data_IF_458420859127
#
_entry.id   IF_458420859127
#
_cell.length_a   1.000
_cell.length_b   1.000
_cell.length_c   1.000
_cell.angle_alpha   90.00
_cell.angle_beta   90.00
_cell.angle_gamma   90.00
#
_symmetry.space_group_name_H-M   'P 1'
#
loop_
_entity.id
_entity.type
_entity.pdbx_description
1 polymer ?
#
# COMPACT_ATOMS: atom_id res chain seq x y z
N UNK A 1 -7.48 -59.14 62.52
CA UNK A 1 -6.64 -58.01 62.07
C UNK A 1 -6.31 -58.26 60.95
N UNK A 2 -7.00 -57.56 60.38
CA UNK A 2 -6.70 -57.21 58.68
C UNK A 2 -6.13 -55.64 58.29
N UNK A 3 -5.16 -55.52 58.16
CA UNK A 3 -4.20 -54.10 57.88
C UNK A 3 -4.34 -53.99 56.92
N UNK A 4 -5.08 -53.27 56.09
CA UNK A 4 -5.69 -52.32 54.38
C UNK A 4 -4.39 -51.21 54.35
N UNK A 5 -3.81 -51.99 53.19
CA UNK A 5 -2.48 -51.14 52.67
C UNK A 5 -3.26 -50.22 51.73
N UNK A 6 -2.67 -48.62 52.34
CA UNK A 6 -3.49 -47.72 51.13
C UNK A 6 -2.46 -47.38 50.36
N UNK A 7 -2.94 -47.54 48.87
CA UNK A 7 -2.17 -47.26 47.89
C UNK A 7 -2.30 -45.72 47.44
N UNK A 8 -0.62 -44.82 47.73
CA UNK A 8 -0.64 -43.67 47.31
C UNK A 8 -0.80 -43.65 45.37
N UNK A 9 -1.72 -42.87 45.41
CA UNK A 9 -1.53 -42.63 43.75
C UNK A 9 -0.93 -41.37 43.86
N UNK A 10 0.60 -41.70 43.40
CA UNK A 10 1.40 -40.38 42.67
C UNK A 10 0.87 -39.97 41.73
N UNK A 11 0.67 -38.50 42.01
CA UNK A 11 0.36 -37.49 40.87
C UNK A 11 1.18 -37.17 40.01
N UNK A 12 0.93 -37.61 38.64
CA UNK A 12 2.10 -37.87 37.72
C UNK A 12 2.27 -35.98 37.27
N UNK A 13 3.40 -35.17 37.53
CA UNK A 13 3.35 -34.13 37.14
C UNK A 13 3.38 -33.42 35.12
N UNK A 14 3.21 -34.80 34.91
CA UNK A 14 3.03 -34.48 33.27
C UNK A 14 1.67 -33.99 32.55
N UNK A 15 1.09 -33.37 33.69
CA UNK A 15 -0.26 -32.71 33.06
C UNK A 15 0.02 -31.71 32.17
N UNK A 16 -0.23 -31.56 30.77
CA UNK A 16 -0.42 -30.31 29.60
C UNK A 16 0.00 -29.31 30.17
N UNK A 17 1.19 -28.74 29.70
CA UNK A 17 1.12 -27.28 29.62
C UNK A 17 0.24 -26.97 28.10
N UNK A 18 -1.12 -26.42 27.93
CA UNK A 18 -1.69 -26.48 27.04
C UNK A 18 -0.87 -25.44 26.36
N UNK A 19 -0.95 -25.35 25.21
CA UNK A 19 0.04 -24.48 23.81
C UNK A 19 -0.32 -23.41 23.62
N UNK A 20 -0.14 -22.58 24.74
CA UNK A 20 -0.76 -20.95 24.12
C UNK A 20 -0.19 -20.56 23.00
N UNK A 21 -0.84 -20.99 21.81
CA UNK A 21 -0.29 -20.50 20.18
C UNK A 21 -0.78 -19.12 20.59
N UNK A 22 0.65 -18.06 20.16
CA UNK A 22 0.06 -16.67 19.94
C UNK A 22 -0.38 -16.18 18.88
N UNK A 23 -1.34 -15.79 18.17
CA UNK A 23 -1.52 -15.33 17.20
C UNK A 23 -1.87 -13.56 17.30
N UNK A 24 -1.01 -13.36 15.98
CA UNK A 24 -1.11 -11.69 16.04
C UNK A 24 -1.66 -11.79 14.53
N UNK A 25 -2.36 -10.55 14.59
CA UNK A 25 -2.96 -9.85 13.31
C UNK A 25 -2.60 -8.54 13.48
N UNK A 26 -2.39 -8.12 11.78
CA UNK A 26 -2.55 -6.82 11.40
C UNK A 26 -2.90 -6.53 10.39
N UNK A 27 -3.84 -5.36 10.00
CA UNK A 27 -4.17 -5.30 9.14
C UNK A 27 -3.93 -3.28 8.84
N UNK A 28 -3.42 -3.08 7.19
CA UNK A 28 -3.15 -2.19 6.69
C UNK A 28 -3.93 -1.55 5.75
N UNK A 29 -4.45 0.04 5.34
CA UNK A 29 -5.34 0.05 4.80
C UNK A 29 -4.42 0.41 2.98
N UNK A 30 -5.31 0.34 2.00
CA UNK A 30 -4.31 0.84 0.94
C UNK A 30 -4.32 2.43 0.62
N UNK A 31 -3.82 2.55 -0.39
CA UNK A 31 -4.03 4.38 -0.96
C UNK A 31 -4.58 4.96 -1.94
N UNK A 32 -5.25 6.06 -2.38
CA UNK A 32 -5.31 6.72 -3.81
C UNK A 32 -4.00 7.71 -3.48
N UNK A 33 -3.98 8.27 -4.91
CA UNK A 33 -2.77 9.53 -4.58
C UNK A 33 -3.43 10.11 -6.13
N UNK A 34 -3.63 11.81 -5.14
CA UNK A 34 -4.32 12.72 -5.81
C UNK A 34 -3.12 13.59 -6.88
N UNK A 35 -1.87 13.28 -6.52
CA UNK A 35 -1.01 14.36 -7.14
C UNK A 35 0.00 13.96 -6.71
N UNK A 36 1.38 14.26 -7.81
CA UNK A 36 2.76 14.20 -7.48
C UNK A 36 3.85 12.42 -7.75
N UNK A 37 2.67 12.01 -8.08
CA UNK A 37 3.24 10.33 -8.40
C UNK A 37 4.59 10.00 -9.18
N UNK A 38 5.15 9.40 -9.23
CA UNK A 38 6.80 9.45 -9.46
C UNK A 38 7.53 9.91 -8.95
N UNK A 39 7.47 11.15 -8.68
CA UNK A 39 8.10 12.33 -7.89
C UNK A 39 9.13 11.49 -6.48
N UNK A 40 8.23 10.97 -5.86
CA UNK A 40 8.37 9.82 -4.44
C UNK A 40 9.92 8.70 -4.84
N UNK A 41 10.34 8.60 -5.71
CA UNK A 41 11.15 7.53 -6.60
C UNK A 41 12.70 8.67 -6.21
N UNK A 42 13.37 7.94 -5.12
CA UNK A 42 14.83 8.15 -4.85
C UNK A 42 15.85 7.71 -6.38
N UNK A 43 16.62 8.53 -6.73
CA UNK A 43 16.54 10.14 -6.51
C UNK A 43 15.84 11.43 -7.32
N UNK A 44 15.18 11.28 -7.61
CA UNK A 44 14.16 11.74 -9.08
C UNK A 44 13.87 13.38 -7.72
N UNK A 45 13.60 13.09 -6.86
CA UNK A 45 13.05 14.46 -6.06
C UNK A 45 13.96 15.34 -5.78
N UNK A 46 15.48 15.16 -6.18
CA UNK A 46 16.20 15.82 -5.57
C UNK A 46 16.66 17.14 -6.91
N UNK A 47 16.08 16.59 -7.98
CA UNK A 47 16.04 17.32 -9.13
C UNK A 47 14.72 18.15 -9.35
N UNK A 48 13.84 18.28 -8.05
CA UNK A 48 12.61 19.01 -8.44
C UNK A 48 12.19 18.94 -6.65
N UNK A 49 13.10 20.94 -6.19
CA UNK A 49 12.87 21.12 -5.20
C UNK A 49 11.60 21.59 -4.65
N UNK A 50 11.11 21.16 -3.65
CA UNK A 50 9.70 21.13 -2.80
C UNK A 50 8.73 20.11 -3.60
N UNK A 51 9.28 18.99 -3.99
CA UNK A 51 8.71 18.12 -4.67
C UNK A 51 7.25 16.89 -3.19
N UNK A 52 5.98 17.04 -3.80
CA UNK A 52 5.62 16.10 -2.56
C UNK A 52 4.29 15.63 -3.55
N UNK A 53 4.40 14.46 -2.72
CA UNK A 53 3.02 13.45 -3.07
C UNK A 53 1.85 14.18 -2.23
N UNK A 54 0.76 13.73 -2.40
CA UNK A 54 -0.78 14.16 -2.19
C UNK A 54 -1.34 12.65 -1.82
N UNK A 55 -2.03 12.36 -0.93
CA UNK A 55 -2.60 10.54 -0.79
C UNK A 55 -3.35 10.55 0.54
N UNK A 56 -4.18 9.87 0.00
CA UNK A 56 -5.66 9.33 1.07
C UNK A 56 -5.45 7.59 0.98
N UNK A 57 -5.71 7.71 2.48
CA UNK A 57 -5.76 6.48 3.16
C UNK A 57 -7.32 6.00 3.04
N UNK A 58 -7.53 4.27 2.30
CA UNK A 58 -8.62 3.93 1.70
C UNK A 58 -8.76 2.58 2.77
N UNK A 59 -10.30 2.60 3.22
CA UNK A 59 -10.92 1.16 3.86
C UNK A 59 -10.69 0.11 2.45
N UNK A 60 -9.55 -0.19 1.89
CA UNK A 60 -9.24 -1.44 0.90
C UNK A 60 -7.87 -1.96 1.86
N UNK A 61 -8.30 -3.21 2.51
CA UNK A 61 -6.95 -3.73 3.46
C UNK A 61 -6.29 -4.81 2.95
N UNK A 62 -4.98 -4.32 3.20
CA UNK A 62 -4.28 -6.10 3.47
C UNK A 62 -4.17 -6.53 4.47
N UNK A 63 -3.90 -7.54 5.09
CA UNK A 63 -3.77 -8.56 6.25
C UNK A 63 -2.26 -9.22 6.28
N UNK A 64 -2.18 -9.68 7.92
CA UNK A 64 -0.76 -10.30 7.88
C UNK A 64 -1.56 -10.99 9.26
N UNK A 65 -1.10 -12.15 9.14
CA UNK A 65 -1.58 -13.25 10.93
C UNK A 65 -0.53 -14.09 10.59
N UNK A 66 0.29 -13.42 11.94
CA UNK A 66 1.30 -15.04 12.37
C UNK A 66 1.11 -15.81 13.43
N UNK A 67 1.04 -16.75 13.22
CA UNK A 67 1.06 -17.95 14.34
C UNK A 67 2.07 -18.32 14.83
N UNK A 68 2.43 -18.72 15.88
CA UNK A 68 2.89 -19.11 16.60
C UNK A 68 3.49 -20.70 16.45
N UNK A 69 4.37 -21.60 15.77
CA UNK A 69 4.49 -23.31 16.42
C UNK A 69 4.46 -23.47 17.49
N UNK A 70 4.27 -24.37 18.05
CA UNK A 70 4.82 -25.67 18.98
C UNK A 70 6.45 -25.26 19.68
N UNK A 71 6.83 -25.30 20.79
CA UNK A 71 8.34 -25.16 21.09
C UNK A 71 8.74 -26.11 20.47
N UNK A 72 10.18 -26.01 19.72
CA UNK A 72 10.95 -26.75 19.07
C UNK A 72 10.48 -26.72 18.11
N UNK A 73 8.69 -26.40 17.34
CA UNK A 73 9.22 -26.42 16.01
C UNK A 73 9.70 -25.72 15.45
N UNK A 74 11.12 -25.48 14.64
CA UNK A 74 11.53 -24.39 13.81
C UNK A 74 11.11 -24.11 12.37
N UNK A 75 9.92 -24.70 12.02
CA UNK A 75 9.38 -24.46 10.72
C UNK A 75 9.22 -23.37 10.68
N UNK A 76 9.09 -22.53 9.49
CA UNK A 76 8.66 -21.45 8.59
C UNK A 76 7.65 -21.49 7.48
N UNK A 77 6.27 -21.76 7.62
CA UNK A 77 5.26 -21.80 6.52
C UNK A 77 4.64 -20.21 5.92
N UNK A 78 5.45 -19.85 4.67
CA UNK A 78 4.69 -18.60 4.40
C UNK A 78 3.47 -18.91 3.28
N UNK A 79 2.33 -18.25 3.49
CA UNK A 79 0.98 -18.23 3.40
C UNK A 79 0.81 -17.03 2.28
N UNK A 80 0.30 -17.23 1.15
CA UNK A 80 -0.38 -15.67 0.55
C UNK A 80 -2.04 -16.16 0.01
N UNK A 81 -2.73 -15.82 0.79
CA UNK A 81 -4.48 -16.25 0.25
C UNK A 81 -4.87 -15.91 -1.19
N UNK A 82 -4.49 -14.39 -1.31
CA UNK A 82 -4.77 -13.69 -2.91
C UNK A 82 -3.99 -14.23 -3.58
N UNK A 83 -3.08 -14.31 -3.67
CA UNK A 83 -2.43 -15.10 -4.79
C UNK A 83 -2.23 -16.52 -4.93
N UNK A 84 -3.41 -17.28 -3.97
CA UNK A 84 -2.93 -18.79 -3.77
C UNK A 84 -1.95 -19.62 -3.70
N UNK A 85 -0.54 -18.66 -3.18
CA UNK A 85 1.07 -19.61 -3.25
C UNK A 85 1.03 -19.76 -1.54
N UNK A 86 1.98 -21.16 -1.46
CA UNK A 86 2.54 -21.17 -0.46
C UNK A 86 4.13 -22.00 -0.15
N UNK A 87 4.68 -21.46 0.76
CA UNK A 87 6.22 -22.49 0.53
C UNK A 87 6.14 -22.75 1.71
N UNK A 88 7.17 -23.78 2.56
CA UNK A 88 7.71 -23.99 3.79
C UNK A 88 9.38 -23.85 3.70
N UNK A 89 9.69 -23.50 4.63
CA UNK A 89 11.31 -24.05 5.28
C UNK A 89 11.21 -24.87 6.58
N UNK A 90 12.13 -25.70 6.63
CA UNK A 90 13.00 -26.42 7.81
C UNK A 90 12.91 -25.50 9.29
N UNK A 91 13.78 -24.31 8.51
CA UNK A 91 13.92 -23.34 9.97
C UNK A 91 14.17 -21.93 9.47
N UNK A 92 14.83 -20.94 10.42
CA UNK A 92 14.91 -19.77 9.15
C UNK A 92 16.04 -20.07 8.73
N UNK A 93 17.11 -20.27 9.06
CA UNK A 93 18.78 -20.57 8.47
C UNK A 93 18.33 -21.04 7.46
N UNK A 94 17.37 -21.81 6.91
CA UNK A 94 17.19 -22.96 5.60
C UNK A 94 16.18 -21.64 4.79
N UNK A 95 15.59 -20.88 5.08
CA UNK A 95 15.24 -19.74 4.33
C UNK A 95 15.45 -18.87 4.19
N UNK A 96 17.03 -18.42 4.68
CA UNK A 96 17.94 -17.05 4.62
C UNK A 96 19.22 -17.93 3.37
N UNK A 97 18.95 -18.85 3.36
CA UNK A 97 19.86 -19.61 2.48
C UNK A 97 19.38 -19.78 1.01
N UNK A 98 18.36 -19.87 1.05
CA UNK A 98 17.23 -20.45 -0.05
C UNK A 98 17.72 -19.32 -1.16
N UNK A 99 18.32 -20.02 -2.46
CA UNK A 99 18.12 -19.05 -3.86
C UNK A 99 17.09 -18.56 -3.85
N UNK A 100 15.70 -18.71 -3.76
CA UNK A 100 15.05 -18.11 -4.81
C UNK A 100 13.27 -18.40 -3.70
N UNK A 101 13.00 -17.57 -4.05
CA UNK A 101 11.22 -17.72 -3.17
C UNK A 101 9.85 -17.39 -4.07
N UNK A 102 9.20 -18.01 -3.68
CA UNK A 102 8.01 -18.29 -4.27
C UNK A 102 6.97 -16.67 -3.89
N UNK A 103 7.11 -16.86 -2.72
CA UNK A 103 7.00 -15.16 -1.60
C UNK A 103 7.60 -14.53 -1.05
N UNK A 104 8.64 -13.97 -2.34
CA UNK A 104 10.04 -13.05 -2.02
C UNK A 104 9.72 -11.77 -0.99
N UNK A 105 8.50 -10.82 -1.41
CA UNK A 105 8.23 -10.06 -0.47
C UNK A 105 8.04 -10.38 0.92
N UNK A 106 7.51 -11.58 1.63
CA UNK A 106 7.56 -12.07 3.12
C UNK A 106 8.51 -12.50 3.34
N UNK A 107 9.33 -13.35 2.48
CA UNK A 107 10.49 -13.86 2.50
C UNK A 107 11.40 -12.55 3.19
N UNK A 108 11.94 -11.52 2.62
CA UNK A 108 12.78 -10.60 2.73
C UNK A 108 12.54 -9.59 4.24
N UNK A 109 10.85 -9.34 4.38
CA UNK A 109 10.50 -8.37 5.43
C UNK A 109 10.64 -9.55 6.53
N UNK A 110 10.44 -10.84 6.75
CA UNK A 110 10.79 -11.99 7.48
C UNK A 110 12.68 -11.72 7.94
N UNK A 111 13.05 -11.93 6.75
CA UNK A 111 14.86 -11.68 7.03
C UNK A 111 14.81 -10.56 8.26
N UNK A 112 14.67 -9.54 7.74
CA UNK A 112 15.11 -7.98 8.20
C UNK A 112 14.52 -8.33 9.73
N UNK A 113 13.37 -8.92 10.21
CA UNK A 113 13.01 -9.03 11.51
C UNK A 113 13.59 -10.22 12.43
N UNK A 114 14.31 -11.05 11.42
CA UNK A 114 14.87 -12.43 11.88
C UNK A 114 14.30 -12.90 13.59
N UNK A 115 12.92 -13.38 13.30
CA UNK A 115 11.79 -13.89 14.55
C UNK A 115 12.82 -15.13 14.95
N UNK A 116 13.08 -15.45 15.78
CA UNK A 116 12.78 -17.12 16.68
C UNK A 116 11.84 -18.00 16.85
N UNK A 117 12.07 -18.99 16.47
CA UNK A 117 11.18 -20.04 16.81
C UNK A 117 10.47 -20.36 15.19
N UNK A 118 9.48 -21.63 14.86
CA UNK A 118 8.68 -21.72 14.18
C UNK A 118 7.53 -21.15 14.18
N UNK A 119 6.99 -20.57 13.11
CA UNK A 119 5.46 -19.71 12.80
C UNK A 119 5.13 -19.61 11.21
N UNK A 120 3.88 -19.48 11.10
CA UNK A 120 3.15 -19.38 9.93
C UNK A 120 2.71 -17.99 9.61
N UNK A 121 3.12 -17.13 8.74
CA UNK A 121 2.94 -15.78 8.03
C UNK A 121 2.01 -16.07 7.02
N UNK A 122 0.76 -15.78 7.32
CA UNK A 122 -0.42 -15.85 6.14
C UNK A 122 -1.35 -14.47 6.12
N UNK A 123 -1.09 -14.12 4.81
CA UNK A 123 -1.26 -12.71 4.12
C UNK A 123 -2.62 -12.68 3.52
N UNK A 124 -3.26 -11.88 3.29
CA UNK A 124 -4.20 -11.74 2.38
C UNK A 124 -4.58 -10.47 1.71
N UNK A 125 -5.32 -9.75 0.88
CA UNK A 125 -5.70 -8.36 0.14
C UNK A 125 -7.11 -8.54 -0.26
N UNK A 126 -7.84 -7.43 -0.08
CA UNK A 126 -9.29 -6.99 -0.68
C UNK A 126 -8.87 -5.86 -1.70
N UNK A 127 -7.83 -5.76 -1.93
CA UNK A 127 -7.14 -5.20 -3.46
C UNK A 127 -7.23 -5.62 -4.50
N UNK A 128 -7.64 -5.56 -5.71
CA UNK A 128 -7.51 -6.55 -6.63
C UNK A 128 -5.80 -6.80 -7.28
N UNK A 129 -5.48 -7.78 -7.50
CA UNK A 129 -3.98 -7.71 -7.78
C UNK A 129 -3.31 -6.85 -9.09
N UNK A 130 -2.59 -6.21 -9.07
CA UNK A 130 -2.24 -4.81 -10.14
C UNK A 130 -2.92 -3.81 -9.92
N UNK A 131 -4.28 -3.57 -8.40
CA UNK A 131 -4.98 -2.38 -8.74
C UNK A 131 -4.30 -0.73 -8.83
N UNK A 132 -3.01 -1.30 -8.26
CA UNK A 132 -2.38 0.17 -8.32
C UNK A 132 -2.82 0.87 -6.94
N UNK A 133 -3.36 0.47 -6.24
CA UNK A 133 -3.98 1.34 -5.07
C UNK A 133 -2.82 0.86 -3.67
N UNK A 134 -1.53 0.69 -3.82
CA UNK A 134 -0.78 0.50 -2.96
C UNK A 134 -0.85 -0.98 -1.99
N UNK A 135 -1.76 -2.05 -2.67
CA UNK A 135 -2.19 -3.17 -2.48
C UNK A 135 -0.33 -3.88 -1.45
N UNK A 136 0.65 -4.05 -2.54
CA UNK A 136 1.75 -4.43 -1.69
C UNK A 136 2.44 -4.08 -1.00
N UNK A 137 2.56 -2.49 -1.15
CA UNK A 137 3.00 -2.05 0.06
C UNK A 137 2.63 -1.82 1.33
N UNK A 138 0.98 -1.81 1.47
CA UNK A 138 0.06 -1.86 2.44
C UNK A 138 0.33 -3.18 2.97
N UNK A 139 0.43 -4.26 2.32
CA UNK A 139 1.02 -5.91 2.90
C UNK A 139 2.24 -5.78 3.47
N UNK A 140 3.02 -5.02 3.11
CA UNK A 140 4.82 -5.02 3.35
C UNK A 140 4.58 -4.63 5.21
N UNK A 141 3.87 -3.00 4.72
CA UNK A 141 3.38 -2.56 5.87
C UNK A 141 3.10 -3.47 7.15
N UNK A 142 1.39 -4.58 7.54
CA UNK A 142 1.19 -4.75 7.76
C UNK A 142 1.78 -6.40 8.11
N UNK A 143 3.00 -6.73 7.23
CA UNK A 143 3.92 -7.97 7.82
C UNK A 143 5.05 -6.96 8.89
N UNK A 144 5.79 -6.07 7.96
CA UNK A 144 6.37 -5.15 9.47
C UNK A 144 5.78 -5.07 10.61
N UNK A 145 4.82 -4.61 11.07
CA UNK A 145 3.96 -4.42 11.88
C UNK A 145 3.29 -5.61 13.11
N UNK A 146 3.16 -6.82 11.93
CA UNK A 146 3.15 -8.05 12.95
C UNK A 146 4.31 -8.65 13.16
N UNK A 147 5.25 -8.72 12.55
CA UNK A 147 6.73 -9.11 12.93
C UNK A 147 7.39 -8.30 14.33
N UNK A 148 7.36 -7.13 13.92
CA UNK A 148 8.07 -6.36 14.99
C UNK A 148 6.99 -6.28 16.34
N UNK A 149 5.81 -6.83 16.24
CA UNK A 149 4.73 -7.15 17.67
C UNK A 149 5.47 -8.17 17.80
N UNK A 150 5.52 -9.15 16.97
CA UNK A 150 6.11 -11.08 17.42
C UNK A 150 7.48 -11.00 17.56
N UNK A 151 8.37 -10.01 17.17
CA UNK A 151 9.40 -9.78 17.63
C UNK A 151 10.00 -9.42 18.83
N UNK A 152 9.37 -7.89 19.10
CA UNK A 152 9.44 -7.13 20.07
C UNK A 152 10.77 -6.19 20.07
N UNK A 153 10.60 -5.91 18.55
CA UNK A 153 11.81 -5.74 17.71
C UNK A 153 11.62 -3.71 18.18
N UNK A 154 10.58 -3.81 18.69
CA UNK A 154 10.16 -1.89 18.95
C UNK A 154 10.79 -0.39 18.14
N UNK A 155 10.44 -0.81 16.79
CA UNK A 155 10.46 -0.29 15.71
C UNK A 155 9.40 0.52 15.41
N UNK A 156 9.62 1.89 14.64
CA UNK A 156 8.54 2.87 14.74
C UNK A 156 8.25 2.99 12.98
N UNK A 157 7.21 3.50 13.23
CA UNK A 157 6.03 3.57 11.99
C UNK A 157 7.15 3.84 10.77
N UNK A 158 7.82 4.35 11.04
CA UNK A 158 9.09 5.27 10.10
C UNK A 158 10.04 4.24 9.48
N UNK A 159 10.33 3.74 10.86
CA UNK A 159 11.41 2.38 10.10
C UNK A 159 10.36 1.29 9.17
N UNK A 160 9.02 1.28 9.65
CA UNK A 160 8.58 0.47 8.90
C UNK A 160 8.30 0.40 7.27
N UNK A 161 7.99 1.55 6.90
CA UNK A 161 8.08 2.34 5.63
C UNK A 161 9.15 2.26 5.22
N UNK A 162 10.08 2.47 5.77
CA UNK A 162 11.90 2.19 4.75
C UNK A 162 12.03 1.09 5.00
N UNK A 163 11.70 -0.21 5.70
CA UNK A 163 12.04 -1.62 5.91
C UNK A 163 11.09 -1.60 4.43
N UNK A 164 9.98 -2.01 4.89
CA UNK A 164 8.56 -2.62 3.58
C UNK A 164 9.18 -1.75 2.30
N UNK A 165 9.49 -0.30 1.84
CA UNK A 165 10.05 -0.18 0.89
C UNK A 165 10.99 -1.15 0.55
N UNK A 166 12.36 -0.72 1.24
CA UNK A 166 13.36 -1.36 0.25
C UNK A 166 13.35 -2.94 0.49
N UNK A 167 12.71 -3.77 0.79
CA UNK A 167 11.80 -4.80 1.06
C UNK A 167 11.41 -5.26 -0.85
N UNK A 168 10.06 -4.35 -1.23
CA UNK A 168 9.78 -4.31 -2.50
C UNK A 168 10.51 -3.88 -3.43
N UNK A 169 11.62 -3.41 -3.28
CA UNK A 169 12.81 -2.86 -4.03
C UNK A 169 13.59 -4.06 -4.27
N UNK A 170 14.09 -4.54 -3.71
CA UNK A 170 14.74 -5.55 -3.41
C UNK A 170 14.72 -6.81 -4.84
N UNK A 171 12.58 -7.27 -4.33
CA UNK A 171 11.72 -8.23 -4.84
C UNK A 171 11.35 -7.75 -6.71
N UNK A 172 11.41 -6.64 -6.60
CA UNK A 172 11.08 -5.97 -8.18
C UNK A 172 12.16 -5.59 -8.46
N UNK A 173 13.01 -5.50 -7.88
CA UNK A 173 14.66 -5.19 -8.54
C UNK A 173 14.52 -3.56 -9.16
N UNK A 174 13.94 -2.92 -9.27
CA UNK A 174 13.99 -1.56 -9.49
C UNK A 174 13.87 -0.76 -8.27
N UNK A 175 14.47 0.94 -8.10
CA UNK A 175 13.63 2.11 -7.16
C UNK A 175 12.36 1.98 -6.93
N UNK A 176 11.65 2.23 -5.99
CA UNK A 176 10.07 1.77 -5.76
C UNK A 176 10.08 3.33 -5.01
N UNK A 177 9.10 3.87 -5.16
CA UNK A 177 8.65 4.87 -4.42
C UNK A 177 8.16 5.15 -2.74
N UNK A 178 8.14 5.38 -2.15
CA UNK A 178 7.38 5.94 -0.76
C UNK A 178 6.53 6.16 -0.38
N UNK A 179 5.71 6.75 -0.78
CA UNK A 179 4.08 7.12 -1.03
C UNK A 179 3.44 6.19 -0.46
N UNK A 180 3.50 5.23 -1.29
CA UNK A 180 2.48 3.73 -0.85
C UNK A 180 2.98 3.06 0.30
N UNK A 181 3.61 3.90 0.92
CA UNK A 181 3.65 2.77 2.43
C UNK A 181 3.74 3.72 3.50
N UNK A 182 3.48 5.19 3.36
CA UNK A 182 2.84 6.26 4.35
C UNK A 182 1.57 6.22 4.99
N UNK A 183 0.77 5.95 3.67
CA UNK A 183 -0.99 6.06 3.95
C UNK A 183 -1.59 4.46 5.18
N UNK A 184 -0.92 3.44 4.19
CA UNK A 184 -0.64 1.89 5.04
C UNK A 184 -0.44 2.10 6.75
N UNK A 185 1.06 2.79 7.11
CA UNK A 185 1.10 3.24 7.95
C UNK A 185 0.67 3.94 9.25
N UNK A 186 0.17 5.08 8.45
CA UNK A 186 -0.35 6.34 9.20
C UNK A 186 -2.02 6.97 9.39
N UNK A 187 -2.72 6.17 8.45
CA UNK A 187 -4.63 6.43 7.88
C UNK A 187 -4.32 8.28 7.15
N UNK A 188 -5.42 8.60 7.18
CA UNK A 188 -5.83 9.78 6.83
C UNK A 188 -5.30 10.75 5.41
N UNK A 189 -5.08 11.44 5.38
CA UNK A 189 -4.89 12.68 3.96
C UNK A 189 -3.43 13.09 4.28
N UNK A 190 -2.76 12.99 4.14
CA UNK A 190 -1.24 13.46 3.81
C UNK A 190 -0.25 14.27 2.71
N UNK A 191 0.08 14.95 2.51
CA UNK A 191 1.10 15.03 1.98
C UNK A 191 2.61 14.36 2.22
N UNK A 192 2.98 13.62 1.29
CA UNK A 192 4.74 13.23 1.92
C UNK A 192 5.42 14.20 0.87
N UNK A 193 6.19 15.72 1.65
CA UNK A 193 7.30 15.94 1.21
C UNK A 193 8.48 15.19 1.00
N UNK A 194 9.30 15.59 0.14
CA UNK A 194 10.70 15.14 -0.61
C UNK A 194 11.35 16.18 -0.45
N UNK A 195 12.26 16.29 0.39
CA UNK A 195 13.59 17.12 0.84
C UNK A 195 14.90 16.14 0.71
N UNK A 196 16.22 17.07 0.27
CA UNK A 196 17.00 15.97 0.20
C UNK A 196 17.39 15.08 1.77
N UNK A 197 16.93 15.97 2.55
CA UNK A 197 17.00 15.32 4.26
C UNK A 197 16.50 14.28 4.38
N UNK A 198 15.18 13.70 3.54
CA UNK A 198 14.54 12.29 3.66
C UNK A 198 13.07 13.12 3.28
N UNK A 199 12.24 12.27 3.58
CA UNK A 199 11.04 11.89 3.60
C UNK A 199 10.09 12.60 4.68
N UNK A 200 9.14 13.64 5.02
CA UNK A 200 8.51 14.07 5.46
C UNK A 200 6.84 14.05 5.50
N UNK A 201 6.23 13.44 6.57
CA UNK A 201 4.51 13.12 5.85
C UNK A 201 3.95 14.57 6.94
N UNK A 202 3.02 15.36 6.13
CA UNK A 202 2.64 16.27 6.54
C UNK A 202 0.94 16.37 6.49
N UNK A 203 0.27 16.14 7.49
CA UNK A 203 -1.32 15.48 7.51
C UNK A 203 -1.95 16.74 6.52
N UNK A 204 -2.86 16.66 5.98
CA UNK A 204 -3.94 18.02 5.05
C UNK A 204 -4.68 18.13 6.34
N UNK A 205 -4.93 19.49 6.54
CA UNK A 205 -5.88 20.05 7.19
C UNK A 205 -7.00 20.42 6.46
N UNK A 206 -7.69 19.08 6.24
CA UNK A 206 -9.30 19.18 4.98
C UNK A 206 -10.56 18.48 5.99
N UNK A 207 -11.41 18.67 5.88
CA UNK A 207 -12.55 18.10 6.54
C UNK A 207 -12.71 16.25 6.08
N UNK A 208 -12.02 15.43 6.11
CA UNK A 208 -12.36 14.32 5.30
C UNK A 208 -13.65 13.85 5.59
N UNK A 209 -14.28 13.90 6.29
CA UNK A 209 -16.06 13.66 5.80
C UNK A 209 -16.17 14.56 4.62
N UNK A 210 -16.08 15.47 4.30
CA UNK A 210 -16.45 15.81 3.00
C UNK A 210 -15.66 15.70 1.62
N UNK A 211 -14.17 15.49 1.96
CA UNK A 211 -13.26 14.70 1.23
C UNK A 211 -13.84 13.24 0.64
N UNK A 212 -14.11 12.66 1.39
CA UNK A 212 -14.93 11.26 1.55
C UNK A 212 -15.77 11.21 0.38
N UNK A 213 -16.90 12.46 0.72
CA UNK A 213 -18.35 12.40 -0.24
C UNK A 213 -17.62 12.83 -1.80
N UNK A 214 -16.64 13.04 -1.85
CA UNK A 214 -15.90 13.89 -3.36
C UNK A 214 -14.66 12.98 -3.91
N UNK A 215 -14.93 11.55 -3.18
CA UNK A 215 -13.72 10.76 -4.01
C UNK A 215 -14.80 9.72 -4.59
N UNK A 216 -14.34 9.14 -5.59
CA UNK A 216 -14.76 7.70 -6.09
C UNK A 216 -14.05 7.02 -6.74
N UNK A 217 -13.97 5.58 -6.49
CA UNK A 217 -12.93 4.55 -6.99
C UNK A 217 -13.36 3.74 -7.94
N UNK A 218 -12.62 3.67 -8.90
CA UNK A 218 -13.37 2.68 -9.60
C UNK A 218 -11.74 1.57 -10.31
N UNK A 219 -12.35 0.56 -10.37
CA UNK A 219 -11.61 -0.89 -11.02
C UNK A 219 -11.84 -1.02 -12.34
N UNK A 220 -10.51 -0.77 -13.40
CA UNK A 220 -10.60 -0.77 -15.09
C UNK A 220 -10.83 -2.50 -15.31
N UNK A 221 -11.02 -3.32 -14.48
CA UNK A 221 -10.99 -4.88 -14.72
C UNK A 221 -9.65 -4.97 -15.34
N UNK A 222 -8.88 -4.70 -15.17
CA UNK A 222 -7.54 -5.20 -15.92
C UNK A 222 -6.30 -4.83 -14.68
N UNK A 223 -5.83 -5.69 -13.82
CA UNK A 223 -4.63 -5.43 -13.29
C UNK A 223 -3.70 -4.86 -14.67
N UNK A 224 -2.74 -3.72 -13.75
CA UNK A 224 -1.57 -3.08 -14.47
C UNK A 224 -0.57 -4.02 -15.03
N UNK A 225 -0.46 -3.44 -16.42
CA UNK A 225 1.24 -4.41 -16.75
C UNK A 225 2.21 -3.70 -16.04
N UNK A 226 2.79 -4.44 -15.46
CA UNK A 226 3.95 -4.28 -14.84
C UNK A 226 4.68 -3.09 -14.59
N UNK A 227 5.09 -2.51 -12.76
CA UNK A 227 6.10 -1.33 -12.33
C UNK A 227 7.04 -0.53 -13.82
N UNK A 228 7.49 -1.29 -14.85
CA UNK A 228 8.16 -0.76 -15.54
C UNK A 228 7.73 1.22 -15.77
N UNK A 229 6.65 0.96 -15.65
CA UNK A 229 6.12 2.96 -16.28
C UNK A 229 7.09 3.60 -15.53
N UNK A 230 6.96 3.84 -14.25
CA UNK A 230 7.57 4.37 -13.57
C UNK A 230 9.60 4.61 -13.88
N UNK A 231 9.73 3.42 -14.55
CA UNK A 231 11.41 3.43 -14.42
C UNK A 231 11.59 3.66 -15.90
N UNK A 232 10.69 3.81 -16.79
CA UNK A 232 10.75 4.78 -17.99
C UNK A 232 10.58 6.22 -17.52
N UNK A 233 10.25 6.61 -17.13
CA UNK A 233 9.86 7.88 -16.99
C UNK A 233 11.25 8.53 -15.84
N UNK A 234 11.46 7.81 -15.09
CA UNK A 234 12.79 7.74 -14.20
C UNK A 234 14.43 7.67 -15.42
N UNK A 235 14.21 6.85 -15.99
CA UNK A 235 14.93 6.76 -17.09
C UNK A 235 15.25 8.15 -18.22
N UNK A 236 14.22 8.26 -18.55
CA UNK A 236 13.80 9.70 -19.40
C UNK A 236 14.19 11.11 -19.06
N UNK A 237 14.03 10.83 -17.63
CA UNK A 237 14.67 12.22 -17.24
C UNK A 237 16.21 12.23 -16.84
N UNK A 238 16.66 11.20 -16.55
CA UNK A 238 17.98 11.25 -16.18
C UNK A 238 18.73 11.31 -17.71
N UNK A 239 18.45 10.31 -18.72
CA UNK A 239 18.87 10.81 -19.79
C UNK A 239 18.50 12.37 -20.77
N UNK A 240 18.29 13.12 -20.13
CA UNK A 240 17.96 14.81 -20.15
C UNK A 240 16.92 14.94 -21.08
N UNK A 241 15.88 14.34 -21.28
CA UNK A 241 14.68 14.45 -22.09
C UNK A 241 13.79 15.99 -20.97
N UNK A 242 13.80 16.80 -21.83
CA UNK A 242 13.29 17.85 -21.65
C UNK A 242 12.06 18.16 -21.46
N UNK A 243 11.16 17.39 -22.31
CA UNK A 243 9.72 17.24 -22.16
C UNK A 243 9.57 16.71 -20.67
N UNK A 244 10.26 15.94 -20.56
CA UNK A 244 9.91 14.70 -19.55
C UNK A 244 10.29 15.71 -18.09
N UNK A 245 11.25 16.31 -17.72
CA UNK A 245 11.61 17.38 -16.60
C UNK A 245 11.17 18.64 -16.71
N UNK A 246 10.63 18.98 -17.70
CA UNK A 246 9.81 20.17 -17.67
C UNK A 246 8.58 19.55 -17.23
N UNK A 247 7.89 18.30 -17.83
CA UNK A 247 6.42 17.65 -17.01
C UNK A 247 6.65 17.22 -15.25
N UNK A 248 7.79 16.61 -14.91
CA UNK A 248 7.72 16.59 -13.67
C UNK A 248 7.90 17.75 -12.51
N UNK A 249 8.76 18.66 -12.90
CA UNK A 249 8.91 20.04 -12.38
C UNK A 249 7.49 20.73 -12.01
N UNK A 250 6.59 20.32 -13.79
CA UNK A 250 5.06 21.13 -13.55
C UNK A 250 4.03 19.88 -12.45
N UNK A 251 4.40 18.91 -12.32
CA UNK A 251 4.01 18.25 -11.23
C UNK A 251 3.92 17.96 -10.09
N UNK A 252 5.15 18.28 -9.75
CA UNK A 252 5.43 18.96 -8.45
C UNK A 252 4.90 20.22 -7.77
N UNK A 253 5.09 21.24 -9.14
CA UNK A 253 3.98 22.87 -8.62
C UNK A 253 2.79 22.13 -8.34
N UNK A 254 2.17 21.26 -9.23
CA UNK A 254 0.84 21.38 -9.04
C UNK A 254 0.41 20.21 -7.60
N UNK A 255 1.13 19.74 -6.95
CA UNK A 255 0.87 18.81 -5.79
C UNK A 255 0.98 19.79 -5.06
N UNK A 256 1.75 20.86 -4.93
CA UNK A 256 1.89 21.76 -3.57
C UNK A 256 0.55 22.86 -3.52
N UNK A 257 0.03 23.07 -4.97
CA UNK A 257 -1.14 23.92 -5.29
C UNK A 257 -2.04 22.74 -4.87
N UNK A 258 -2.72 21.89 -5.12
CA UNK A 258 -3.61 20.66 -4.92
C UNK A 258 -3.97 20.78 -3.41
N UNK A 259 -2.31 20.49 -3.05
CA UNK A 259 -2.59 20.48 -1.17
C UNK A 259 -3.23 21.63 -0.92
N UNK A 260 -3.08 22.88 -1.29
CA UNK A 260 -3.52 23.82 -0.92
C UNK A 260 -4.70 23.90 -1.37
N UNK A 261 -5.10 23.72 -2.51
CA UNK A 261 -6.60 23.91 -2.51
C UNK A 261 -7.35 22.96 -2.13
N UNK A 262 -7.10 22.01 -1.79
CA UNK A 262 -7.47 20.56 -0.73
C UNK A 262 -8.25 21.55 0.47
N UNK A 263 -6.49 22.00 1.26
CA UNK A 263 -7.11 22.47 3.02
C UNK A 263 -7.82 23.94 2.67
N UNK A 264 -7.90 24.68 1.36
CA UNK A 264 -8.89 25.66 1.14
C UNK A 264 -9.97 25.34 1.28
N UNK A 265 -10.45 24.14 1.31
CA UNK A 265 -12.06 23.36 0.76
C UNK A 265 -12.42 23.84 -0.81
N UNK A 266 -11.05 24.54 -1.65
CA UNK A 266 -11.52 24.99 -2.75
C UNK A 266 -11.31 23.36 -4.65
N UNK A 267 -12.57 23.01 -3.95
CA UNK A 267 -12.67 21.57 -4.75
C UNK A 267 -12.46 22.24 -6.36
N UNK A 268 -13.25 23.08 -6.70
CA UNK A 268 -12.82 23.77 -8.15
C UNK A 268 -11.57 23.46 -8.32
N UNK A 269 -10.93 24.34 -7.79
CA UNK A 269 -9.49 24.22 -8.10
C UNK A 269 -8.53 23.04 -8.40
N UNK A 270 -8.68 22.37 -6.70
CA UNK A 270 -8.38 20.68 -6.57
C UNK A 270 -8.91 20.16 -7.98
N UNK A 271 -10.23 19.98 -8.41
CA UNK A 271 -10.16 19.21 -9.68
C UNK A 271 -9.48 20.03 -10.86
N UNK A 272 -9.26 20.96 -11.25
CA UNK A 272 -8.88 22.14 -12.82
C UNK A 272 -6.82 21.33 -12.21
N UNK A 273 -6.54 21.06 -10.87
CA UNK A 273 -5.00 20.93 -10.61
C UNK A 273 -4.80 19.71 -10.87
N UNK A 274 -5.46 18.57 -10.54
CA UNK A 274 -5.69 16.67 -10.70
C UNK A 274 -5.83 16.52 -12.49
N UNK A 275 -6.95 17.13 -13.09
CA UNK A 275 -6.58 17.37 -14.53
C UNK A 275 -5.22 17.53 -15.06
N UNK A 276 -4.90 18.63 -14.48
CA UNK A 276 -3.48 19.01 -14.90
C UNK A 276 -2.11 17.98 -14.93
N UNK A 277 -2.41 17.93 -13.31
CA UNK A 277 -1.28 16.58 -13.07
C UNK A 277 -1.65 15.60 -14.20
N UNK A 278 -2.24 15.22 -14.44
CA UNK A 278 -2.87 14.02 -14.92
C UNK A 278 -2.72 14.28 -16.74
N UNK A 279 -2.56 15.42 -17.09
CA UNK A 279 -2.17 16.06 -18.60
C UNK A 279 -0.62 15.86 -18.48
N UNK A 280 -0.17 15.82 -17.80
CA UNK A 280 1.25 15.71 -17.55
C UNK A 280 1.70 14.41 -17.76
N UNK A 281 1.06 13.79 -16.40
CA UNK A 281 1.08 12.33 -16.53
C UNK A 281 1.40 11.72 -18.19
N UNK A 282 0.32 11.62 -18.45
CA UNK A 282 0.20 11.19 -19.72
C UNK A 282 0.94 11.46 -21.09
N UNK A 283 1.47 12.86 -20.81
CA UNK A 283 3.04 13.41 -21.45
C UNK A 283 3.63 12.51 -21.48
N UNK A 284 4.41 12.38 -20.30
CA UNK A 284 5.49 11.71 -20.12
C UNK A 284 5.81 10.82 -20.50
N UNK A 285 4.43 10.10 -20.62
CA UNK A 285 4.13 8.29 -20.72
C UNK A 285 2.46 8.26 -20.83
N UNK A 286 2.92 8.11 -22.32
CA UNK A 286 1.85 7.64 -23.10
C UNK A 286 0.73 6.58 -22.70
N UNK A 287 1.74 5.15 -22.96
CA UNK A 287 1.08 4.39 -21.85
C UNK A 287 0.55 4.09 -20.87
N UNK A 288 0.61 5.02 -19.60
CA UNK A 288 -0.09 5.02 -18.22
C UNK A 288 -1.53 5.28 -18.82
N UNK A 289 -2.17 5.76 -19.63
CA UNK A 289 -4.03 5.93 -20.05
C UNK A 289 -4.01 4.41 -20.94
N UNK A 290 -5.25 3.80 -20.81
CA UNK A 290 -5.72 2.65 -21.88
C UNK A 290 -7.08 3.62 -22.38
N UNK A 291 -7.67 3.13 -23.82
CA UNK A 291 -8.84 3.12 -24.41
C UNK A 291 -10.11 3.35 -22.67
N UNK A 292 -10.12 2.17 -21.74
CA UNK A 292 -10.49 1.89 -20.61
C UNK A 292 -10.58 3.15 -19.48
N UNK A 293 -9.72 3.62 -19.33
CA UNK A 293 -9.39 4.75 -18.91
C UNK A 293 -9.58 5.83 -18.85
N UNK A 294 -9.62 6.30 -20.60
CA UNK A 294 -9.95 7.51 -20.94
C UNK A 294 -11.15 7.76 -21.08
N UNK A 295 -12.18 6.57 -21.51
CA UNK A 295 -13.66 6.74 -21.16
C UNK A 295 -14.21 6.53 -20.17
N UNK A 296 -14.14 5.69 -19.16
CA UNK A 296 -14.37 5.91 -17.62
C UNK A 296 -14.27 7.46 -16.99
N UNK A 297 -12.98 8.08 -17.13
CA UNK A 297 -12.68 9.71 -16.67
C UNK A 297 -13.92 10.39 -17.57
N UNK A 298 -13.65 10.11 -19.17
CA UNK A 298 -14.30 11.19 -20.01
C UNK A 298 -16.33 10.71 -19.80
N UNK A 299 -16.34 9.99 -19.57
CA UNK A 299 -17.83 9.37 -19.21
C UNK A 299 -17.90 10.19 -17.54
N UNK A 300 -17.13 10.04 -16.65
CA UNK A 300 -17.65 10.35 -15.37
C UNK A 300 -17.10 12.02 -15.25
N UNK A 301 -16.21 12.73 -16.13
CA UNK A 301 -16.68 14.27 -16.15
C UNK A 301 -17.91 14.59 -16.88
N UNK A 302 -17.90 14.46 -17.35
CA UNK A 302 -19.93 14.60 -18.55
C UNK A 302 -21.16 14.41 -17.72
N UNK A 303 -21.00 13.35 -16.57
CA UNK A 303 -21.83 13.70 -15.57
C UNK A 303 -21.37 14.50 -14.35
N UNK A 304 -20.17 15.07 -14.13
CA UNK A 304 -20.50 15.97 -12.75
C UNK A 304 -19.25 15.23 -12.07
N UNK A 305 -18.49 14.18 -12.70
CA UNK A 305 -16.82 14.24 -12.07
C UNK A 305 -15.64 15.72 -12.02
N UNK A 306 -15.55 16.50 -11.38
CA UNK A 306 -14.24 17.96 -11.80
C UNK A 306 -13.30 16.81 -12.00
N UNK A 307 -12.42 15.74 -12.03
CA UNK A 307 -10.94 15.36 -12.27
C UNK A 307 -10.94 13.79 -12.32
N UNK A 308 -10.48 13.42 -12.74
CA UNK A 308 -10.11 11.51 -12.55
C UNK A 308 -8.19 11.33 -12.98
N UNK A 309 -7.96 10.30 -12.39
CA UNK A 309 -6.35 10.01 -13.18
C UNK A 309 -6.45 8.54 -12.49
N UNK A 310 -5.60 7.64 -12.74
CA UNK A 310 -4.92 6.60 -11.95
C UNK A 310 -4.17 6.64 -11.15
N UNK A 311 -4.04 5.44 -10.05
CA UNK A 311 -4.16 5.55 -8.80
C UNK A 311 -2.49 4.88 -8.50
N UNK A 312 -1.71 4.74 -9.71
CA UNK A 312 -0.26 4.38 -9.41
C UNK A 312 0.15 4.62 -11.00
N UNK A 313 0.96 3.85 -11.04
CA UNK A 313 2.13 3.37 -12.59
C UNK A 313 1.25 3.64 -13.79
N UNK A 314 0.21 2.88 -13.16
CA UNK A 314 -1.25 2.97 -14.54
C UNK A 314 -0.93 1.80 -15.89
N UNK A 315 -1.58 2.09 -16.60
CA UNK A 315 -1.17 1.41 -17.89
C UNK A 315 -2.69 -0.25 -17.62
N UNK A 316 -3.51 0.18 -16.59
CA UNK A 316 -4.84 -0.72 -15.83
C UNK A 316 -4.82 -0.70 -14.55
N UNK A 317 -5.62 -0.95 -13.52
CA UNK A 317 -6.00 -0.99 -12.52
C UNK A 317 -6.83 -0.02 -11.87
N UNK A 318 -6.72 0.45 -10.97
CA UNK A 318 -7.59 1.72 -10.36
C UNK A 318 -7.93 3.27 -10.86
N UNK A 319 -8.67 3.69 -10.65
CA UNK A 319 -8.86 5.19 -11.37
C UNK A 319 -9.57 6.11 -10.06
N UNK A 320 -8.71 7.08 -9.74
CA UNK A 320 -9.53 7.96 -8.47
C UNK A 320 -10.38 9.13 -9.25
N UNK A 321 -11.44 9.57 -8.77
CA UNK A 321 -12.04 10.60 -8.70
C UNK A 321 -12.50 11.50 -8.23
N UNK A 322 -12.12 13.03 -8.19
CA UNK A 322 -12.99 14.08 -7.51
C UNK A 322 -14.17 14.53 -8.19
N UNK A 323 -15.41 14.25 -7.46
CA UNK A 323 -16.64 14.72 -7.49
C UNK A 323 -17.10 15.72 -7.13
N UNK A 324 -18.20 16.45 -7.63
CA UNK A 324 -19.37 16.57 -6.59
C UNK A 324 -20.30 15.93 -5.99
N UNK A 325 -20.47 15.93 -4.50
CA UNK A 325 -21.36 15.19 -3.86
C UNK A 325 -22.71 14.69 -4.38
N UNK A 326 -23.14 15.65 -5.38
CA UNK A 326 -24.56 15.80 -6.12
C UNK A 326 -24.36 14.73 -7.11
N UNK A 327 -23.58 14.63 -8.08
CA UNK A 327 -23.08 14.22 -9.24
C UNK A 327 -22.73 12.56 -9.06
N UNK A 328 -22.58 11.86 -7.59
CA UNK A 328 -22.18 10.92 -7.34
C UNK A 328 -23.06 9.63 -8.57
N UNK A 329 -24.10 9.24 -8.02
CA UNK A 329 -24.80 8.47 -8.49
C UNK A 329 -25.00 8.47 -10.29
N UNK A 330 -24.87 9.49 -10.91
CA UNK A 330 -24.49 9.59 -11.89
C UNK A 330 -23.48 9.32 -12.63
N UNK A 331 -22.09 9.61 -11.57
CA UNK A 331 -20.90 9.45 -11.77
C UNK A 331 -20.32 7.77 -12.35
N UNK A 332 -21.25 7.40 -10.59
CA UNK A 332 -20.94 5.83 -10.67
C UNK A 332 -21.97 5.15 -12.17
N UNK A 333 -23.05 5.56 -12.37
CA UNK A 333 -23.33 4.83 -13.67
C UNK A 333 -22.64 4.86 -14.93
N UNK A 334 -22.06 6.01 -15.04
CA UNK A 334 -20.95 6.30 -16.33
C UNK A 334 -19.96 5.61 -16.21
N UNK A 335 -19.35 5.08 -14.63
CA UNK A 335 -18.12 4.59 -14.25
C UNK A 335 -18.89 2.91 -15.37
N UNK A 336 -19.77 2.38 -14.69
CA UNK A 336 -20.44 1.44 -15.05
C UNK A 336 -20.39 1.00 -16.70
N UNK A 337 -21.36 2.15 -17.05
CA UNK A 337 -21.40 2.07 -18.79
C UNK A 337 -19.92 1.99 -19.33
N UNK A 338 -18.64 2.64 -18.78
CA UNK A 338 -17.66 2.76 -19.64
C UNK A 338 -17.28 1.20 -19.49
N UNK A 339 -17.55 0.40 -18.74
CA UNK A 339 -17.19 -1.45 -18.11
C UNK A 339 -16.10 -1.26 -17.16
N UNK A 340 -16.13 -0.25 -16.08
CA UNK A 340 -15.45 -0.32 -15.08
C UNK A 340 -16.47 -0.36 -13.81
N UNK A 341 -15.77 -1.03 -12.84
CA UNK A 341 -16.28 -1.80 -11.21
C UNK A 341 -15.91 -0.62 -10.27
N UNK A 342 -17.55 0.26 -9.75
CA UNK A 342 -17.29 1.08 -8.62
C UNK A 342 -16.70 0.44 -7.20
N UNK A 343 -15.48 0.70 -6.74
CA UNK A 343 -15.30 0.53 -5.45
C UNK A 343 -15.35 0.84 -4.38
N UNK A 344 -16.30 0.55 -3.42
CA UNK A 344 -17.29 1.06 -2.50
C UNK A 344 -15.75 1.40 -1.71
N UNK A 345 -15.34 2.44 -0.93
CA UNK A 345 -14.60 3.11 0.08
C UNK A 345 -14.98 4.44 0.86
N UNK A 346 -14.00 4.06 1.96
CA UNK A 346 -14.20 5.12 3.29
C UNK A 346 -12.35 5.60 3.17
N UNK A 347 -12.64 6.58 3.84
CA UNK A 347 -11.31 6.97 4.13
C UNK A 347 -10.72 6.39 5.61
N UNK A 348 -9.66 5.45 5.48
CA UNK A 348 -9.43 4.64 6.93
C UNK A 348 -8.74 6.04 6.91
N UNK A 349 -8.69 6.24 8.92
CA UNK A 349 -8.28 7.31 9.82
C UNK A 349 -6.99 6.72 10.38
N UNK A 350 -7.09 5.89 10.60
CA UNK A 350 -6.04 5.27 11.85
C UNK A 350 -4.56 4.77 11.30
N UNK A 351 -4.50 4.34 10.07
CA UNK A 351 -3.76 3.40 9.36
C UNK A 351 -3.59 1.91 10.04
N UNK A 352 -1.88 1.27 9.71
CA UNK A 352 -2.10 -0.21 10.25
C UNK A 352 -2.65 -0.50 12.13
N UNK A 353 -2.94 -1.49 12.16
CA UNK A 353 -3.96 -1.67 13.35
C UNK A 353 -3.05 -3.13 13.65
N UNK A 354 -2.29 -3.62 14.69
CA UNK A 354 -2.02 -4.87 15.36
C UNK A 354 -2.83 -4.87 16.54
N UNK A 355 -3.23 -6.46 16.66
CA UNK A 355 -3.57 -7.17 17.79
C UNK A 355 -2.73 -8.23 18.19
N UNK A 356 -2.66 -8.90 19.77
CA UNK A 356 -2.36 -10.59 19.68
C UNK A 356 -3.18 -10.87 20.59
N UNK A 357 -3.48 -11.84 20.23
CA UNK A 357 -4.47 -12.99 20.94
C UNK A 357 -3.56 -14.07 21.80
#
# INVERSE_FOLDING_TARGET
>A
LKISRGGSKKNDPRKSSEKVSMIIEAKAPTRVDLAGSTLDIWPLYLFHPGAATVNVAISRYAYCTIETHARGDERIDLVSRDIKRKESFASFAAMERAARYKLPLLAEIAKFFRPAGGFTLTTDSEAPAGAGIGGSSAMAVAICAALDRFTGAGKSKEDWIHISRDAEAIVINVPTGTQDHYPPAFGGAAAIELPPGGEHRVELRVDLNELEKRLVVCYTGKPRQHGINNWEVFKAHIDGKGRVRHGLERISQVAQQLRGALEGADWKSAGALMREEWSFRKRNLPTISTRMIDRAIAGARRNGALAGKVCGAGGGGCVVLLIDPDARERVERAIGEAGAEVLPIKIDRQGVQVVSR
#
